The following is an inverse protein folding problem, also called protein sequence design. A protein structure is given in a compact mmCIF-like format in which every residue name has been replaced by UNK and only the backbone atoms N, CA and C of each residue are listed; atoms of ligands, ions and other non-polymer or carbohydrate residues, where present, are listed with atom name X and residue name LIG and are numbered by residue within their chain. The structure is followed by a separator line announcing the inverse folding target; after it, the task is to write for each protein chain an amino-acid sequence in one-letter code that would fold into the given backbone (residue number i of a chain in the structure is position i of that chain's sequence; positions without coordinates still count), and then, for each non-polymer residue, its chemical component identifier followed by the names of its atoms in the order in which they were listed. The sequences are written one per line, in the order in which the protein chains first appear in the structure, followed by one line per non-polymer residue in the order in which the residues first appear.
data_IF_411290895114
#
_entry.id   IF_411290895114
#
_cell.length_a   1.000
_cell.length_b   1.000
_cell.length_c   1.000
_cell.angle_alpha   90.00
_cell.angle_beta   90.00
_cell.angle_gamma   90.00
#
_symmetry.space_group_name_H-M   'P 1'
#
loop_
_entity.id
_entity.type
_entity.pdbx_description
1 polymer ?
#
# COMPACT_ATOMS: atom_id res chain seq x y z
N UNK A 1 10.24 -12.54 -9.06
CA UNK A 1 10.05 -13.63 -7.81
C UNK A 1 8.55 -13.77 -7.34
N UNK A 2 8.66 -15.26 -7.12
CA UNK A 2 7.40 -15.69 -6.92
C UNK A 2 7.25 -15.48 -5.10
N UNK A 3 5.84 -14.85 -4.89
CA UNK A 3 5.41 -14.31 -3.40
C UNK A 3 5.30 -15.45 -2.38
N UNK A 4 5.25 -15.64 -1.29
CA UNK A 4 4.84 -17.14 -0.60
C UNK A 4 3.15 -16.61 -0.43
N UNK A 5 2.40 -15.74 -1.09
CA UNK A 5 0.81 -16.03 -0.88
C UNK A 5 0.16 -16.01 -2.38
N UNK A 6 1.36 -16.12 -3.33
CA UNK A 6 0.79 -16.46 -4.94
C UNK A 6 0.11 -17.88 -5.09
N UNK A 7 0.44 -18.69 -3.79
CA UNK A 7 -0.40 -20.12 -3.70
C UNK A 7 -1.64 -20.02 -3.03
N UNK A 8 -1.89 -18.98 -2.55
CA UNK A 8 -3.22 -19.33 -2.15
C UNK A 8 -4.39 -18.93 -3.22
N UNK A 9 -5.41 -19.67 -3.27
CA UNK A 9 -6.21 -19.70 -4.17
C UNK A 9 -7.16 -18.56 -4.12
N UNK A 10 -7.68 -18.24 -5.36
CA UNK A 10 -9.18 -17.17 -5.33
C UNK A 10 -10.09 -17.56 -6.14
N UNK A 11 -11.30 -17.11 -5.02
CA UNK A 11 -12.81 -17.35 -5.10
C UNK A 11 -13.32 -16.02 -5.24
N UNK A 12 -13.76 -15.20 -6.02
CA UNK A 12 -13.82 -13.64 -5.79
C UNK A 12 -15.15 -13.77 -5.94
N UNK A 13 -15.36 -13.04 -4.33
CA UNK A 13 -16.89 -13.08 -4.58
C UNK A 13 -17.29 -12.18 -5.55
N UNK A 14 -17.03 -10.98 -6.31
CA UNK A 14 -18.02 -10.57 -7.25
C UNK A 14 -18.45 -8.82 -6.77
N UNK A 15 -17.80 -8.90 -5.70
CA UNK A 15 -17.76 -7.77 -5.45
C UNK A 15 -17.18 -6.29 -6.32
N UNK A 16 -18.28 -5.19 -6.63
CA UNK A 16 -17.83 -4.22 -7.55
C UNK A 16 -16.72 -3.07 -6.68
N UNK A 17 -15.98 -2.15 -7.57
CA UNK A 17 -15.54 -1.03 -6.79
C UNK A 17 -16.20 -0.08 -6.26
N UNK A 18 -16.03 0.97 -5.27
CA UNK A 18 -16.92 1.88 -4.80
C UNK A 18 -15.73 3.00 -4.56
N UNK A 19 -16.12 4.19 -4.90
CA UNK A 19 -14.59 5.43 -4.58
C UNK A 19 -14.90 5.64 -2.80
N UNK A 20 -13.88 5.92 -2.59
CA UNK A 20 -13.60 6.41 -1.32
C UNK A 20 -13.79 7.91 -0.80
N UNK A 21 -13.94 9.02 -1.54
CA UNK A 21 -13.76 9.93 -1.07
C UNK A 21 -15.49 10.82 -0.97
N UNK A 22 -15.97 10.01 -0.22
CA UNK A 22 -17.27 9.91 0.84
C UNK A 22 -17.15 9.16 1.94
N UNK A 23 -16.17 9.69 2.67
CA UNK A 23 -15.50 9.30 3.98
C UNK A 23 -14.27 9.07 4.15
N UNK A 24 -13.59 9.27 4.07
CA UNK A 24 -12.34 8.94 4.31
C UNK A 24 -11.50 10.20 3.70
N UNK A 25 -10.23 11.20 3.82
CA UNK A 25 -9.32 11.93 2.87
C UNK A 25 -8.49 11.48 1.98
N UNK A 26 -8.67 11.47 0.96
CA UNK A 26 -7.72 11.31 -0.04
C UNK A 26 -6.79 12.08 -0.21
N UNK A 27 -5.31 11.82 -0.22
CA UNK A 27 -4.47 12.70 -0.31
C UNK A 27 -3.64 13.20 -1.67
N UNK A 28 -4.44 14.26 -2.30
CA UNK A 28 -4.31 15.08 -3.46
C UNK A 28 -3.55 16.33 -3.91
N UNK A 29 -3.11 16.17 -5.06
CA UNK A 29 -2.95 15.52 -6.45
C UNK A 29 -2.68 13.63 -5.54
N UNK A 30 -3.48 13.05 -6.32
CA UNK A 30 -2.56 11.64 -6.56
C UNK A 30 -1.48 11.27 -7.04
N UNK A 31 -0.41 10.83 -6.26
CA UNK A 31 1.18 10.68 -6.58
C UNK A 31 1.31 10.33 -8.00
N UNK A 32 0.87 8.88 -8.19
CA UNK A 32 1.24 8.69 -9.66
C UNK A 32 0.22 9.13 -10.75
N UNK A 33 -0.96 9.40 -10.62
CA UNK A 33 -1.58 10.49 -11.31
C UNK A 33 -0.99 11.67 -11.76
N UNK A 34 0.10 12.24 -10.64
CA UNK A 34 0.75 13.24 -11.22
C UNK A 34 2.13 13.04 -12.19
N UNK A 35 3.06 11.77 -11.48
CA UNK A 35 3.20 11.43 -12.58
C UNK A 35 3.62 10.97 -13.66
N UNK A 36 2.35 10.96 -14.22
CA UNK A 36 1.83 11.15 -15.57
C UNK A 36 1.04 8.77 -15.43
N UNK A 37 1.24 8.46 -14.91
CA UNK A 37 0.49 7.09 -14.66
C UNK A 37 -0.67 6.67 -15.11
N UNK A 38 -0.66 5.74 -16.37
CA UNK A 38 -1.82 5.40 -17.35
C UNK A 38 -3.12 4.81 -16.46
N UNK A 39 -3.74 5.97 -15.89
CA UNK A 39 -4.95 4.83 -15.26
C UNK A 39 -5.97 5.01 -16.40
N UNK A 40 -6.17 5.52 -17.27
CA UNK A 40 -7.26 5.08 -18.47
C UNK A 40 -8.46 6.71 -17.92
N UNK A 41 -8.95 6.27 -18.96
CA UNK A 41 -10.06 7.71 -18.86
C UNK A 41 -11.24 7.78 -18.05
N UNK A 42 -11.57 8.16 -17.25
CA UNK A 42 -12.52 8.04 -15.74
C UNK A 42 -11.75 7.25 -14.99
N UNK A 43 -10.99 6.57 -15.05
CA UNK A 43 -10.78 5.67 -13.56
C UNK A 43 -9.94 6.54 -12.55
N UNK A 44 -10.73 6.39 -11.36
CA UNK A 44 -10.87 6.83 -9.72
C UNK A 44 -9.49 5.62 -9.02
N UNK A 45 -8.94 6.67 -9.03
CA UNK A 45 -7.23 5.40 -7.93
C UNK A 45 -7.63 5.39 -6.89
N UNK A 46 -8.90 6.08 -6.20
CA UNK A 46 -8.82 6.03 -4.49
C UNK A 46 -10.62 5.30 -4.83
N UNK A 47 -10.35 4.21 -5.19
CA UNK A 47 -11.77 3.13 -5.23
C UNK A 47 -11.16 1.69 -4.39
N UNK A 48 -12.13 1.00 -3.66
CA UNK A 48 -11.72 0.09 -3.14
C UNK A 48 -13.13 -0.77 -3.46
N UNK A 49 -13.50 -2.31 -3.17
CA UNK A 49 -13.93 -3.31 -3.03
C UNK A 49 -14.90 -3.11 -2.10
N UNK A 50 -16.36 -2.87 -1.86
CA UNK A 50 -17.24 -2.41 -1.25
C UNK A 50 -17.03 -3.06 0.16
N UNK A 51 -16.79 -4.28 0.40
CA UNK A 51 -16.76 -4.63 1.82
C UNK A 51 -15.01 -4.34 2.26
N UNK A 52 -14.32 -4.08 1.71
CA UNK A 52 -12.81 -3.12 1.93
C UNK A 52 -13.13 -1.87 2.23
N UNK A 53 -13.57 -1.01 1.43
CA UNK A 53 -14.36 -0.11 1.76
C UNK A 53 -15.19 0.61 3.12
N UNK A 54 -15.49 -0.49 3.21
CA UNK A 54 -16.98 -0.39 4.37
C UNK A 54 -15.64 -0.45 5.96
N UNK A 55 -14.97 -1.78 5.88
CA UNK A 55 -14.40 -2.06 6.86
C UNK A 55 -13.32 -0.84 7.35
N UNK A 56 -13.01 -0.08 6.35
CA UNK A 56 -11.75 1.17 6.17
C UNK A 56 -12.62 2.08 6.46
N UNK A 57 -13.54 2.82 6.71
CA UNK A 57 -14.57 3.42 7.17
C UNK A 57 -14.75 3.15 8.79
N UNK A 58 -14.95 1.93 8.68
CA UNK A 58 -15.68 1.05 10.45
C UNK A 58 -14.03 1.62 11.00
N UNK A 59 -12.91 1.41 10.90
CA UNK A 59 -11.24 1.73 10.89
C UNK A 59 -10.95 2.76 11.55
N UNK A 60 -11.74 3.88 10.13
CA UNK A 60 -11.91 5.50 10.31
C UNK A 60 -12.66 6.28 12.12
N UNK A 61 -13.66 5.47 12.04
CA UNK A 61 -14.30 5.94 13.43
C UNK A 61 -13.82 5.25 14.15
N UNK A 62 -12.95 4.05 14.68
CA UNK A 62 -12.43 3.29 15.88
C UNK A 62 -11.32 4.50 16.09
N UNK A 63 -10.58 4.86 14.71
CA UNK A 63 -9.49 5.59 14.90
C UNK A 63 -10.15 6.80 15.94
N UNK A 64 -10.57 7.84 15.56
CA UNK A 64 -11.14 8.63 15.78
C UNK A 64 -11.71 8.89 17.39
N UNK A 65 -12.18 7.45 17.81
CA UNK A 65 -12.94 7.27 18.87
C UNK A 65 -11.28 7.31 19.91
N UNK A 66 -10.58 6.39 19.72
CA UNK A 66 -9.29 6.29 20.47
C UNK A 66 -8.51 7.65 20.74
N UNK A 67 -8.37 8.25 19.49
CA UNK A 67 -7.44 9.29 19.83
C UNK A 67 -8.05 10.17 20.48
N UNK A 68 -9.51 10.60 20.72
CA UNK A 68 -10.60 11.43 21.38
C UNK A 68 -10.54 10.96 22.75
N UNK A 69 -10.86 9.79 22.83
CA UNK A 69 -10.53 9.32 24.50
C UNK A 69 -9.16 9.22 25.24
N UNK A 70 -8.20 9.88 24.39
CA UNK A 70 -6.88 9.96 24.86
C UNK A 70 -6.55 11.10 25.30
N UNK A 71 -7.58 12.20 25.15
CA UNK A 71 -7.89 13.49 24.91
C UNK A 71 -6.83 14.41 23.68
N UNK A 72 -6.59 13.44 22.72
CA UNK A 72 -6.59 14.49 21.28
C UNK A 72 -6.83 14.50 20.51
N UNK A 73 -6.14 15.41 19.76
CA UNK A 73 -7.14 16.20 18.44
C UNK A 73 -7.11 14.84 17.40
N UNK A 74 -8.47 14.65 16.98
CA UNK A 74 -8.87 13.28 16.23
C UNK A 74 -8.15 13.33 15.48
N UNK A 75 -7.22 12.19 14.76
CA UNK A 75 -6.44 11.55 14.21
C UNK A 75 -7.31 11.12 12.80
N UNK A 76 -7.15 10.95 11.59
CA UNK A 76 -7.55 10.33 10.34
C UNK A 76 -6.82 9.58 9.76
N UNK A 77 -6.95 8.88 8.62
CA UNK A 77 -6.79 8.32 7.38
C UNK A 77 -6.26 9.19 6.66
N UNK A 78 -5.24 9.40 5.80
CA UNK A 78 -5.08 9.81 4.76
C UNK A 78 -5.36 8.95 3.96
N UNK A 79 -4.97 8.58 2.42
CA UNK A 79 -5.39 7.86 1.69
C UNK A 79 -4.13 7.80 0.25
N UNK A 80 -3.37 7.24 0.41
CA UNK A 80 -2.12 7.24 -0.64
C UNK A 80 -2.38 6.94 -2.07
N UNK A 81 -2.36 5.57 -1.73
CA UNK A 81 -3.39 4.90 -3.50
C UNK A 81 -4.29 3.88 -2.53
N UNK A 82 -4.94 3.27 -3.81
CA UNK A 82 -6.08 2.01 -3.18
C UNK A 82 -6.40 1.16 -5.01
N UNK A 83 -6.86 1.54 -5.64
CA UNK A 83 -7.10 0.39 -6.75
C UNK A 83 -5.63 0.96 -7.63
N UNK A 84 -4.89 0.47 -8.22
CA UNK A 84 -4.25 0.30 -9.35
C UNK A 84 -4.13 -0.55 -10.59
N UNK A 85 -4.32 -0.01 -11.63
CA UNK A 85 -4.17 -1.35 -13.31
C UNK A 85 -3.27 -1.59 -13.06
N UNK A 86 -2.94 -2.80 -13.74
CA UNK A 86 -1.97 -3.35 -14.32
C UNK A 86 -0.60 -2.79 -15.05
N UNK A 87 -1.52 -2.04 -16.20
CA UNK A 87 -0.32 -0.72 -16.45
C UNK A 87 0.37 0.36 -15.46
N UNK A 88 -0.67 0.65 -14.89
CA UNK A 88 -0.05 1.80 -13.99
C UNK A 88 1.07 0.62 -12.57
N UNK A 89 0.35 -0.17 -12.50
CA UNK A 89 1.78 -1.37 -11.92
C UNK A 89 3.03 -1.21 -12.45
N UNK A 90 2.68 -1.16 -13.88
CA UNK A 90 4.02 -1.80 -15.06
C UNK A 90 4.82 -0.56 -14.56
N UNK A 91 4.04 0.85 -15.16
CA UNK A 91 4.34 2.47 -14.93
C UNK A 91 4.92 2.32 -13.77
N UNK A 92 4.69 1.89 -12.03
CA UNK A 92 5.52 2.15 -10.83
C UNK A 92 6.38 1.50 -11.06
N UNK A 93 6.75 0.29 -10.99
CA UNK A 93 7.95 -0.42 -11.04
C UNK A 93 8.93 -0.25 -11.62
N UNK A 94 8.71 0.30 -12.86
CA UNK A 94 9.48 1.20 -14.26
C UNK A 94 10.11 2.23 -13.92
N UNK A 95 9.83 3.16 -13.13
CA UNK A 95 9.68 4.54 -12.34
C UNK A 95 10.48 4.19 -11.42
N UNK A 96 10.42 3.44 -10.35
CA UNK A 96 10.93 3.11 -9.11
C UNK A 96 12.27 2.50 -10.09
N UNK A 97 12.72 1.71 -10.57
CA UNK A 97 13.99 0.99 -11.02
C UNK A 97 14.63 2.36 -11.57
N UNK A 98 14.21 3.21 -12.47
CA UNK A 98 15.17 4.17 -12.91
C UNK A 98 15.30 5.36 -11.77
N UNK A 99 14.28 5.38 -10.48
CA UNK A 99 15.15 6.27 -9.66
C UNK A 99 16.06 5.99 -9.20
N UNK A 100 16.34 4.75 -8.79
CA UNK A 100 17.05 3.92 -7.95
C UNK A 100 18.08 3.82 -8.74
N UNK A 101 18.40 3.18 -9.80
CA UNK A 101 19.41 4.07 -10.72
C UNK A 101 20.13 5.18 -11.01
N UNK A 102 18.95 6.47 -11.14
CA UNK A 102 19.43 7.40 -10.79
C UNK A 102 20.18 7.77 -9.44
N UNK A 103 20.08 7.45 -8.52
CA UNK A 103 19.97 7.86 -6.84
C UNK A 103 21.67 6.75 -6.63
N UNK A 104 21.83 5.78 -8.03
CA UNK A 104 23.13 4.88 -7.49
C UNK A 104 24.14 4.94 -8.98
N UNK A 105 23.84 5.91 -9.51
CA UNK A 105 24.63 6.84 -10.52
C UNK A 105 24.55 5.17 -11.63
N UNK A 106 23.79 4.74 -11.86
CA UNK A 106 23.59 3.15 -12.62
C UNK A 106 23.03 4.10 -14.18
N UNK A 107 23.74 3.68 -15.14
CA UNK A 107 22.98 3.77 -16.72
C UNK A 107 22.32 2.16 -16.62
N UNK A 108 21.24 1.63 -16.98
CA UNK A 108 20.41 0.91 -17.59
C UNK A 108 20.65 1.03 -19.01
N UNK A 109 21.42 1.52 -19.58
CA UNK A 109 21.65 0.52 -20.98
C UNK A 109 23.46 0.44 -21.37
N UNK A 110 23.98 0.55 -20.45
CA UNK A 110 25.04 0.11 -19.83
C UNK A 110 25.32 -1.15 -20.07
N UNK A 111 25.71 -2.09 -20.33
CA UNK A 111 26.02 -3.22 -20.83
C UNK A 111 27.17 -3.71 -19.67
N UNK A 112 27.76 -2.71 -19.07
CA UNK A 112 29.00 -3.02 -18.14
C UNK A 112 28.38 -3.13 -16.71
N UNK A 113 27.33 -2.57 -16.62
CA UNK A 113 26.66 -2.51 -14.86
C UNK A 113 25.34 -3.47 -15.19
N UNK A 114 25.23 -4.28 -16.25
CA UNK A 114 23.87 -5.15 -15.79
C UNK A 114 23.82 -5.77 -14.76
N UNK A 115 24.77 -6.40 -13.94
CA UNK A 115 24.61 -7.23 -12.64
C UNK A 115 24.32 -5.75 -11.19
N UNK A 116 24.88 -4.68 -11.69
CA UNK A 116 24.24 -4.18 -10.67
C UNK A 116 22.57 -3.50 -10.80
N UNK A 117 22.09 -3.11 -12.40
CA UNK A 117 20.76 -3.09 -12.91
C UNK A 117 19.93 -4.50 -11.97
N UNK A 118 20.78 -5.36 -12.29
CA UNK A 118 19.68 -6.76 -11.98
C UNK A 118 19.77 -6.47 -10.25
N UNK A 119 20.74 -6.22 -9.72
CA UNK A 119 20.40 -5.89 -8.08
C UNK A 119 19.56 -4.62 -7.78
N UNK A 120 19.48 -3.22 -8.53
CA UNK A 120 18.48 -2.57 -8.07
C UNK A 120 16.82 -3.23 -8.89
N UNK A 121 16.90 -4.24 -9.55
CA UNK A 121 15.71 -4.80 -9.74
C UNK A 121 15.36 -5.87 -9.30
N UNK A 122 16.08 -6.23 -8.20
CA UNK A 122 15.89 -7.27 -7.57
C UNK A 122 15.40 -6.73 -6.19
N UNK A 123 16.38 -5.33 -5.54
CA UNK A 123 15.45 -4.91 -4.43
C UNK A 123 14.19 -3.90 -4.64
N UNK A 124 14.09 -3.63 -5.92
CA UNK A 124 12.52 -2.92 -6.23
C UNK A 124 11.59 -3.86 -5.77
N UNK A 125 12.09 -5.11 -6.21
CA UNK A 125 11.01 -6.19 -6.57
C UNK A 125 10.63 -6.93 -4.83
N UNK A 126 11.13 -6.66 -3.65
CA UNK A 126 10.82 -6.78 -2.46
C UNK A 126 10.16 -5.94 -1.85
N UNK A 127 9.74 -4.45 -2.47
CA UNK A 127 8.77 -4.04 -2.49
C UNK A 127 7.37 -3.58 -3.39
N UNK A 128 7.55 -3.59 -4.68
CA UNK A 128 7.16 -3.38 -5.64
C UNK A 128 6.75 -5.11 -5.88
N UNK A 129 4.96 -5.22 -6.41
CA UNK A 129 4.88 -6.43 -6.57
C UNK A 129 5.06 -6.35 -8.50
N UNK A 130 5.58 -7.03 -9.03
CA UNK A 130 5.09 -7.07 -10.38
C UNK A 130 4.22 -7.30 -11.37
N UNK A 131 4.12 -6.34 -12.42
CA UNK A 131 2.74 -6.36 -13.12
C UNK A 131 2.73 -7.62 -14.07
N UNK A 132 1.77 -8.61 -13.03
CA UNK A 132 0.84 -9.58 -13.59
C UNK A 132 -0.20 -9.70 -14.57
N UNK A 133 -0.07 -9.73 -15.49
CA UNK A 133 -1.66 -10.47 -16.38
C UNK A 133 -2.08 -11.51 -15.69
N UNK A 134 -1.80 -12.52 -15.52
CA UNK A 134 -2.25 -13.62 -14.38
C UNK A 134 -3.01 -13.39 -13.64
N UNK A 135 -4.18 -13.83 -13.73
CA UNK A 135 -5.75 -13.91 -12.70
C UNK A 135 -5.24 -14.67 -11.80
N UNK A 136 -4.64 -15.85 -11.47
CA UNK A 136 -3.90 -16.24 -10.62
C UNK A 136 -2.97 -15.94 -9.59
N UNK A 137 -2.37 -14.62 -10.17
CA UNK A 137 -1.21 -13.88 -9.27
C UNK A 137 -1.43 -12.40 -9.48
N UNK A 138 -2.85 -11.82 -9.48
CA UNK A 138 -2.74 -10.04 -9.40
C UNK A 138 -2.04 -9.54 -8.36
N UNK A 139 -1.23 -8.28 -8.72
CA UNK A 139 -0.91 -6.95 -8.07
C UNK A 139 -1.86 -7.01 -6.67
N UNK A 140 -1.76 -6.80 -5.84
CA UNK A 140 -2.51 -6.70 -4.61
C UNK A 140 -3.70 -5.49 -4.78
N UNK A 141 -2.98 -4.00 -5.06
CA UNK A 141 -4.36 -3.38 -5.61
C UNK A 141 -4.61 -2.77 -6.57
N UNK A 142 -4.23 -4.21 -7.90
CA UNK A 142 -5.51 -4.21 -9.07
C UNK A 142 -6.58 -4.96 -8.79
N UNK A 143 -6.92 -5.59 -7.54
CA UNK A 143 -7.74 -6.29 -6.42
C UNK A 143 -9.29 -5.47 -6.34
N UNK A 144 -8.37 -4.44 -5.96
CA UNK A 144 -9.44 -3.25 -5.10
C UNK A 144 -9.59 -3.83 -3.60
N UNK A 145 -8.46 -4.66 -3.36
CA UNK A 145 -8.10 -4.84 -1.68
C UNK A 145 -7.14 -4.52 -0.66
N UNK A 146 -6.32 -3.85 -1.54
CA UNK A 146 -4.92 -3.60 -1.02
C UNK A 146 -5.22 -1.86 -1.05
N UNK A 147 -4.32 -0.77 0.18
CA UNK A 147 -4.73 0.44 0.33
C UNK A 147 -3.91 0.73 0.80
N UNK A 148 -2.91 1.96 0.73
CA UNK A 148 -1.42 2.58 0.69
C UNK A 148 -2.02 3.36 1.99
N UNK A 149 -1.77 4.15 3.45
CA UNK A 149 -2.48 4.98 4.20
C UNK A 149 -1.42 5.91 5.15
N UNK A 150 -1.66 6.52 5.35
CA UNK A 150 -1.05 7.36 6.59
C UNK A 150 -2.09 8.13 7.69
N UNK A 151 -1.41 8.37 8.67
CA UNK A 151 -2.11 9.00 9.29
C UNK A 151 -2.01 10.48 9.56
N UNK A 152 -3.50 11.47 9.25
CA UNK A 152 -3.39 12.53 8.99
C UNK A 152 -3.96 13.67 10.30
N UNK A 153 -3.29 14.49 10.37
CA UNK A 153 -3.97 15.57 11.74
C UNK A 153 -5.70 16.21 11.33
N UNK A 154 -5.55 16.63 12.08
CA UNK A 154 -6.89 17.33 12.36
C UNK A 154 -7.13 18.90 11.01
N UNK A 155 -6.00 19.05 10.58
CA UNK A 155 -6.08 20.12 9.71
C UNK A 155 -6.03 19.12 7.85
N UNK A 156 -5.60 17.63 8.24
CA UNK A 156 -5.31 16.78 7.19
C UNK A 156 -3.76 17.20 6.25
N UNK A 157 -3.32 17.44 7.38
CA UNK A 157 -2.13 17.17 7.22
C UNK A 157 -1.06 15.82 7.75
N UNK A 158 -0.79 14.68 6.32
CA UNK A 158 0.13 13.34 7.17
C UNK A 158 1.07 13.98 8.50
N UNK A 159 1.34 12.68 9.22
CA UNK A 159 2.01 12.64 10.54
C UNK A 159 3.24 12.18 10.06
N UNK A 160 4.30 12.69 9.81
CA UNK A 160 5.68 12.40 10.03
C UNK A 160 5.75 10.46 10.86
N UNK A 161 6.00 9.59 9.67
CA UNK A 161 5.88 8.45 10.32
C UNK A 161 7.50 7.70 9.97
N UNK A 162 8.41 8.46 10.10
CA UNK A 162 10.02 8.09 9.68
C UNK A 162 10.45 7.07 8.52
N UNK A 163 9.68 8.14 7.34
CA UNK A 163 9.56 7.17 6.74
C UNK A 163 9.15 7.57 5.46
N UNK A 164 8.91 7.75 4.11
CA UNK A 164 7.40 7.67 3.37
C UNK A 164 7.38 6.57 2.46
N UNK A 165 5.85 7.04 2.21
CA UNK A 165 5.36 5.47 1.48
C UNK A 165 6.03 5.81 0.10
N UNK A 166 6.08 4.59 -0.38
CA UNK A 166 6.97 3.77 -1.52
C UNK A 166 8.52 4.30 -1.72
N UNK A 167 8.87 4.40 -0.14
CA UNK A 167 10.44 4.73 -0.34
C UNK A 167 10.95 2.98 -0.47
N UNK A 168 12.52 2.53 -0.66
CA UNK A 168 13.02 2.21 -1.21
C UNK A 168 14.20 1.62 -0.09
N UNK A 169 13.69 0.88 0.88
CA UNK A 169 14.99 1.21 1.71
C UNK A 169 14.06 0.59 3.46
N UNK A 170 15.35 0.04 4.64
CA UNK A 170 15.02 -0.03 5.86
C UNK A 170 14.16 0.91 6.40
N UNK A 171 13.70 2.08 6.17
CA UNK A 171 12.73 2.65 6.68
C UNK A 171 11.23 2.01 5.89
N UNK A 172 11.38 1.64 5.38
CA UNK A 172 9.65 1.38 4.76
C UNK A 172 9.62 -0.19 5.61
N UNK A 173 10.50 -1.03 6.44
CA UNK A 173 10.00 -2.10 7.13
C UNK A 173 9.00 -1.03 8.54
N UNK A 174 8.22 -2.46 9.12
CA UNK A 174 7.05 -1.59 9.94
C UNK A 174 8.04 -1.86 10.87
N UNK A 175 9.03 -2.28 11.74
CA UNK A 175 9.66 -2.24 12.93
C UNK A 175 11.07 -1.69 12.77
N UNK A 176 11.22 -0.96 11.83
CA UNK A 176 12.84 -0.12 11.42
C UNK A 176 12.89 0.80 13.04
N UNK A 177 11.91 1.48 13.14
CA UNK A 177 12.07 2.45 14.55
C UNK A 177 12.19 1.29 15.88
N UNK A 178 11.58 0.24 15.95
CA UNK A 178 11.29 -0.26 17.72
C UNK A 178 12.83 -0.58 18.16
N UNK A 179 13.61 -0.85 17.72
CA UNK A 179 14.86 -0.80 18.81
C UNK A 179 15.00 0.37 19.31
N UNK A 180 15.42 1.48 18.72
CA UNK A 180 16.03 2.55 18.61
C UNK A 180 14.80 3.50 19.94
N UNK A 181 13.59 2.80 19.56
CA UNK A 181 12.27 3.51 20.12
C UNK A 181 12.78 3.19 21.42
N UNK A 182 12.86 2.04 21.68
CA UNK A 182 13.41 1.13 23.06
C UNK A 182 14.50 1.47 23.79
N UNK A 183 15.74 2.40 22.93
CA UNK A 183 16.76 2.50 23.45
C UNK A 183 16.34 4.08 24.07
N UNK A 184 16.07 4.76 23.35
CA UNK A 184 15.80 6.00 23.36
C UNK A 184 13.79 6.46 23.45
N UNK A 185 13.10 5.84 24.60
CA UNK A 185 11.85 6.11 24.79
C UNK A 185 11.33 7.48 24.34
N UNK A 186 12.09 8.72 24.75
CA UNK A 186 11.30 10.09 24.21
C UNK A 186 12.28 10.99 23.06
N UNK A 187 12.53 9.78 21.98
CA UNK A 187 13.20 10.28 20.89
C UNK A 187 12.40 9.90 20.01
N UNK A 188 12.66 10.84 18.41
CA UNK A 188 11.74 10.34 17.13
C UNK A 188 11.17 9.14 16.81
N UNK A 189 12.63 8.40 16.75
CA UNK A 189 12.14 7.14 16.65
C UNK A 189 10.96 6.30 17.63
N UNK A 190 10.96 6.37 18.67
CA UNK A 190 9.97 6.22 19.66
C UNK A 190 8.51 6.86 19.09
N UNK A 191 8.09 7.91 18.58
CA UNK A 191 6.98 8.93 18.30
C UNK A 191 6.82 8.15 16.60
N UNK A 192 8.19 7.72 16.18
CA UNK A 192 7.41 7.16 14.97
C UNK A 192 6.66 6.11 15.10
N UNK A 193 7.88 5.01 15.67
CA UNK A 193 7.09 3.86 16.12
C UNK A 193 5.50 3.33 17.07
N UNK A 194 5.62 4.65 17.86
CA UNK A 194 3.97 4.59 18.11
C UNK A 194 2.95 4.99 17.37
N UNK A 195 3.07 5.73 16.26
CA UNK A 195 2.40 6.54 15.50
C UNK A 195 2.21 5.03 14.23
N UNK A 196 3.05 4.44 13.81
CA UNK A 196 3.01 2.75 13.36
C UNK A 196 2.16 1.73 13.71
N UNK A 197 2.37 1.98 15.25
CA UNK A 197 2.01 0.76 16.00
C UNK A 197 0.38 1.24 16.06
N UNK A 198 -0.06 2.44 16.37
CA UNK A 198 -1.55 2.81 16.39
C UNK A 198 -1.94 2.34 15.01
N UNK A 199 -1.35 2.69 13.61
CA UNK A 199 -2.06 2.49 12.28
C UNK A 199 -2.15 1.04 12.03
N UNK A 200 -1.20 0.31 12.91
CA UNK A 200 -1.35 -1.14 12.65
C UNK A 200 -2.27 -1.81 13.04
N UNK A 201 -2.59 -1.37 14.95
CA UNK A 201 -3.38 -1.63 15.43
C UNK A 201 -4.90 -1.34 14.96
N UNK A 202 -5.37 0.08 14.76
CA UNK A 202 -6.33 -0.17 14.16
C UNK A 202 -6.77 -0.88 12.98
N UNK A 203 -5.47 -1.23 11.41
CA UNK A 203 -6.08 -1.34 10.95
C UNK A 203 -6.68 -3.02 10.90
N UNK A 204 -5.85 -3.76 11.82
CA UNK A 204 -5.59 -5.40 12.08
C UNK A 204 -7.01 -5.42 13.50
N UNK A 205 -7.32 -4.47 14.09
CA UNK A 205 -8.65 -4.58 14.71
C UNK A 205 -9.72 -4.81 13.16
N UNK A 206 -9.83 -3.69 12.36
CA UNK A 206 -10.91 -3.83 11.19
C UNK A 206 -10.48 -5.01 10.48
N UNK A 207 -9.60 -5.72 10.65
CA UNK A 207 -9.46 -7.30 9.71
C UNK A 207 -8.58 -7.15 8.69
N UNK A 208 -7.43 -6.41 8.20
CA UNK A 208 -6.84 -5.71 7.40
C UNK A 208 -5.49 -6.81 7.81
N UNK A 209 -4.70 -7.17 6.78
CA UNK A 209 -3.10 -7.73 7.12
C UNK A 209 -2.24 -6.53 6.86
N UNK A 210 -0.74 -6.46 7.19
CA UNK A 210 0.11 -5.27 7.00
C UNK A 210 0.68 -6.25 6.12
N UNK A 211 1.36 -5.74 4.59
CA UNK A 211 2.83 -6.10 4.05
C UNK A 211 3.58 -6.29 5.06
N UNK A 212 4.46 -7.48 5.14
CA UNK A 212 6.04 -7.91 5.44
C UNK A 212 6.46 -6.65 5.62
N UNK A 213 7.30 -5.83 4.31
CA UNK A 213 8.18 -5.16 4.20
C UNK A 213 7.78 -3.21 3.85
N UNK A 214 6.48 -2.91 4.44
CA UNK A 214 5.83 -1.55 4.23
C UNK A 214 4.73 -1.58 5.92
N UNK A 215 5.27 -0.29 6.07
CA UNK A 215 4.51 0.14 7.02
C UNK A 215 2.94 0.55 6.73
N UNK A 216 2.46 0.58 5.46
CA UNK A 216 1.67 1.78 4.78
C UNK A 216 0.88 0.76 4.16
N UNK A 217 0.80 -0.20 4.07
CA UNK A 217 0.30 -1.01 2.89
C UNK A 217 -0.17 -2.35 4.07
N UNK A 218 -1.75 -1.83 3.70
CA UNK A 218 -2.79 -2.76 4.05
C UNK A 218 -3.61 -3.39 3.36
N UNK A 219 -4.08 -4.52 3.37
CA UNK A 219 -4.98 -5.96 2.29
C UNK A 219 -5.96 -6.56 3.43
N UNK A 220 -7.01 -6.59 2.79
CA UNK A 220 -8.25 -7.60 3.46
C UNK A 220 -8.97 -8.23 2.12
N UNK A 221 -8.91 -9.50 2.37
CA UNK A 221 -9.24 -10.60 1.08
C UNK A 221 -8.48 -10.65 -0.27
N UNK A 222 -7.82 -10.10 -0.37
CA UNK A 222 -6.56 -11.09 -1.22
C UNK A 222 -5.82 -11.87 -1.08
N UNK A 223 -4.49 -12.24 -1.93
CA UNK A 223 -3.90 -13.73 -1.54
C UNK A 223 -3.56 -13.16 -0.48
N UNK A 224 -2.44 -11.78 -0.37
CA UNK A 224 -1.76 -11.48 0.61
C UNK A 224 -1.98 -11.52 2.06
N UNK A 225 -3.56 -11.10 2.18
CA UNK A 225 -4.36 -11.13 3.20
C UNK A 225 -4.77 -13.15 3.97
N UNK A 226 -5.28 -13.54 2.92
CA UNK A 226 -5.81 -14.46 3.29
C UNK A 226 -4.16 -15.40 3.53
N UNK A 227 -2.99 -15.22 2.99
CA UNK A 227 -1.53 -16.10 3.31
C UNK A 227 -1.47 -15.40 4.88
N UNK A 228 -1.51 -14.41 5.11
CA UNK A 228 -1.39 -13.91 6.69
C UNK A 228 -2.05 -14.16 7.93
N UNK A 229 -3.40 -14.27 7.41
CA UNK A 229 -4.64 -14.92 8.44
C UNK A 229 -4.64 -16.26 8.36
N UNK A 230 -4.02 -16.95 7.80
CA UNK A 230 -4.25 -18.49 7.46
C UNK A 230 -5.41 -18.39 6.73
N UNK A 231 -6.20 -18.22 5.99
CA UNK A 231 -7.52 -18.29 5.51
C UNK A 231 -7.40 -19.58 4.61
N UNK A 232 -8.62 -19.79 3.75
CA UNK A 232 -8.36 -21.19 2.97
C UNK A 232 -7.70 -20.39 1.71
N UNK A 233 -8.42 -19.41 1.42
CA UNK A 233 -8.54 -18.73 0.23
C UNK A 233 -9.03 -17.07 -0.02
N UNK A 234 -8.31 -16.45 -1.00
CA UNK A 234 -8.76 -15.00 -1.09
C UNK A 234 -10.02 -15.30 -1.94
N UNK A 235 -10.94 -13.89 -0.94
CA UNK A 235 -12.06 -13.32 -1.61
C UNK A 235 -11.90 -12.44 -2.88
N UNK A 236 -11.27 -11.78 -3.47
CA UNK A 236 -10.86 -10.83 -4.47
C UNK A 236 -9.90 -10.96 -4.94
N UNK A 237 -9.98 -11.32 -6.38
CA UNK A 237 -9.00 -11.40 -7.57
C UNK A 237 -9.28 -9.60 -8.14
N UNK A 238 -8.76 -10.05 -9.06
CA UNK A 238 -8.35 -8.92 -10.20
C UNK A 238 -9.63 -9.16 -11.19
N UNK A 239 -10.74 -7.53 -10.88
CA UNK A 239 -11.71 -7.58 -11.67
C UNK A 239 -11.92 -7.50 -13.08
N UNK A 240 -12.11 -8.54 -13.52
CA UNK A 240 -12.35 -8.83 -15.81
C UNK A 240 -13.54 -7.53 -15.93
N UNK A 241 -13.67 -7.32 -15.23
CA UNK A 241 -14.91 -5.36 -16.02
C UNK A 241 -14.24 -4.61 -15.78
N UNK A 242 -13.10 -4.31 -15.30
CA UNK A 242 -12.50 -3.05 -15.23
C UNK A 242 -11.67 -2.98 -16.90
N UNK A 243 -11.27 -4.70 -17.30
CA UNK A 243 -10.32 -4.62 -18.33
C UNK A 243 -11.01 -4.10 -19.83
N UNK A 244 -12.53 -3.95 -19.67
CA UNK A 244 -13.00 -2.75 -20.68
C UNK A 244 -12.70 -1.55 -20.44
N UNK A 245 -12.23 -1.05 -19.75
CA UNK A 245 -11.91 0.67 -19.62
C UNK A 245 -10.16 0.68 -20.03
N UNK A 246 -9.46 -0.46 -19.94
CA UNK A 246 -8.11 -0.60 -20.65
C UNK A 246 -7.98 0.09 -22.63
N UNK A 247 -7.11 0.52 -23.09
CA UNK A 247 -7.29 1.38 -24.35
C UNK A 247 -7.04 0.54 -25.18
#
# INVERSE_FOLDING_TARGET
MQRPWHSVSIDDCGESLRPLRSGVTCLEPHPYVSLGAPYGNGADPFCLRQGVRSRLLAAQVHLQGITRGAGLQPLRFGIFDAWRPVSVQGFMVNHAIEQECMRQGIDPEDSEQLNRLESVRSEVARFWAPPSSDFLIPPPHSTGAAVDLTLIDSKGSPLDMGGEIDAIGPESLPLHHAEEALNHPDGMAALFHSRRCLLHRVMTQAGFARHPNEWWHFSFGDQLWAWSVQADRAIYGRDPDLFSLEP
#
